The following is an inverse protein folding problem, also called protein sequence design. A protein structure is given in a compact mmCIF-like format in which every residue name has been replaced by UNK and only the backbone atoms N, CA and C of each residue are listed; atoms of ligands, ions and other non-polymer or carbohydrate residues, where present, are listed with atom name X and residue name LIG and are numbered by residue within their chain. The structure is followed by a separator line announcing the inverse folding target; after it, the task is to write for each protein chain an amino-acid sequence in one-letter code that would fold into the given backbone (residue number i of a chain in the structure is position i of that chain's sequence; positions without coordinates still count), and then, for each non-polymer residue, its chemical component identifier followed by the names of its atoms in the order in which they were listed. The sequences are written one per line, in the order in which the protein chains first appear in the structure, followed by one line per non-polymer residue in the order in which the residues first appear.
data_IF_838004413307
#
_entry.id   IF_838004413307
#
_cell.length_a   1.000
_cell.length_b   1.000
_cell.length_c   1.000
_cell.angle_alpha   90.00
_cell.angle_beta   90.00
_cell.angle_gamma   90.00
#
_symmetry.space_group_name_H-M   'P 1'
#
loop_
_entity.id
_entity.type
_entity.pdbx_description
1 polymer ?
#
# COMPACT_ATOMS: atom_id res chain seq x y z
N UNK A 1 -34.10 19.34 39.97
CA UNK A 1 -33.38 20.06 39.11
C UNK A 1 -32.23 19.55 38.51
N UNK A 2 -31.77 18.61 37.82
CA UNK A 2 -30.79 18.34 37.65
C UNK A 2 -30.01 18.97 36.82
N UNK A 3 -28.78 19.55 37.03
CA UNK A 3 -28.01 20.48 36.44
C UNK A 3 -27.00 19.25 35.30
N UNK A 4 -27.67 19.69 34.01
CA UNK A 4 -26.78 19.03 32.94
C UNK A 4 -25.25 19.51 32.84
N UNK A 5 -24.22 19.08 33.07
CA UNK A 5 -23.19 19.29 33.39
C UNK A 5 -22.68 19.47 31.81
N UNK A 6 -21.85 20.67 31.56
CA UNK A 6 -21.14 20.95 30.46
C UNK A 6 -20.61 20.42 29.90
N UNK A 7 -20.04 19.36 30.53
CA UNK A 7 -18.87 18.13 29.34
C UNK A 7 -19.71 17.73 28.07
N UNK A 8 -21.02 17.42 28.34
CA UNK A 8 -21.98 17.04 26.89
C UNK A 8 -21.47 18.08 25.71
N UNK A 9 -21.91 18.92 25.65
CA UNK A 9 -21.72 20.10 25.22
C UNK A 9 -20.47 20.30 24.20
N UNK A 10 -18.88 20.05 25.15
CA UNK A 10 -17.57 20.54 24.80
C UNK A 10 -17.13 19.12 23.76
N UNK A 11 -17.91 17.89 24.22
CA UNK A 11 -17.71 16.79 23.42
C UNK A 11 -17.85 16.76 22.02
N UNK A 12 -19.60 17.16 21.57
CA UNK A 12 -20.46 17.35 20.42
C UNK A 12 -19.60 18.88 19.88
N UNK A 13 -19.19 19.53 20.52
CA UNK A 13 -18.49 20.28 19.58
C UNK A 13 -17.31 19.97 18.90
N UNK A 14 -16.34 19.40 19.57
CA UNK A 14 -15.24 18.33 19.33
C UNK A 14 -15.31 17.54 17.98
N UNK A 15 -16.68 16.33 18.45
CA UNK A 15 -16.81 15.99 17.09
C UNK A 15 -17.10 16.29 15.40
N UNK A 16 -17.60 17.68 15.65
CA UNK A 16 -17.87 18.94 14.72
C UNK A 16 -16.72 19.31 13.85
N UNK A 17 -15.42 19.17 14.28
CA UNK A 17 -14.46 19.92 13.66
C UNK A 17 -13.58 18.93 13.14
N UNK A 18 -14.29 17.17 13.06
CA UNK A 18 -13.24 16.59 12.91
C UNK A 18 -13.16 16.25 11.39
N UNK A 19 -12.79 16.63 10.21
CA UNK A 19 -12.52 16.68 8.71
C UNK A 19 -13.23 15.29 8.30
N UNK A 20 -14.00 15.50 7.67
CA UNK A 20 -14.46 14.21 6.57
C UNK A 20 -13.45 13.02 6.23
N UNK A 21 -12.65 12.42 6.89
CA UNK A 21 -11.77 11.27 6.56
C UNK A 21 -12.18 10.66 4.89
N UNK A 22 -12.43 11.81 3.64
CA UNK A 22 -12.51 11.38 2.61
C UNK A 22 -11.60 10.19 2.47
N UNK A 23 -12.12 9.06 1.97
CA UNK A 23 -11.13 7.81 1.33
C UNK A 23 -11.04 8.58 0.08
N UNK A 24 -9.54 8.38 -0.03
CA UNK A 24 -9.12 8.66 -1.97
C UNK A 24 -9.94 7.99 -2.54
N UNK A 25 -9.87 9.04 -3.72
CA UNK A 25 -10.69 8.24 -5.15
C UNK A 25 -10.65 6.97 -4.93
N UNK A 26 -9.45 6.03 -5.28
CA UNK A 26 -9.06 5.33 -5.31
C UNK A 26 -8.87 4.16 -3.84
N UNK A 27 -8.54 4.45 -3.15
CA UNK A 27 -8.48 4.25 -1.76
C UNK A 27 -8.59 2.65 -1.65
N UNK A 28 -9.95 2.04 -1.59
CA UNK A 28 -10.22 0.61 -1.34
C UNK A 28 -9.33 0.31 -2.66
N UNK A 29 -9.55 0.24 -4.16
CA UNK A 29 -8.14 -0.14 -5.02
C UNK A 29 -7.17 -0.42 -5.09
N UNK A 30 -6.82 0.65 -4.85
CA UNK A 30 -5.26 0.55 -4.16
C UNK A 30 -4.83 -0.60 -2.94
N UNK A 31 -5.92 -0.51 -2.09
CA UNK A 31 -5.99 -1.46 -1.22
C UNK A 31 -5.49 -3.09 -1.63
N UNK A 32 -6.78 -3.46 -2.71
CA UNK A 32 -6.61 -4.70 -3.65
C UNK A 32 -5.58 -4.99 -3.99
N UNK A 33 -5.13 -4.08 -4.80
CA UNK A 33 -4.06 -4.74 -5.45
C UNK A 33 -2.98 -4.32 -5.07
N UNK A 34 -2.21 -3.96 -3.73
CA UNK A 34 -1.36 -4.17 -2.94
C UNK A 34 -1.62 -5.19 -2.14
N UNK A 35 -2.53 -6.13 -2.02
CA UNK A 35 -2.88 -7.14 -1.04
C UNK A 35 -2.25 -8.49 -2.34
N UNK A 36 -2.57 -7.54 -3.19
CA UNK A 36 -2.65 -9.42 -4.84
C UNK A 36 -0.71 -8.75 -5.00
N UNK A 37 -0.33 -7.67 -5.21
CA UNK A 37 0.86 -7.83 -5.24
C UNK A 37 2.16 -8.44 -4.04
N UNK A 38 1.03 -8.05 -2.33
CA UNK A 38 1.96 -8.96 -1.52
C UNK A 38 1.69 -10.40 -1.48
N UNK A 39 0.82 -10.55 -1.91
CA UNK A 39 0.61 -12.46 -1.76
C UNK A 39 1.55 -12.78 -3.14
N UNK A 40 1.98 -12.01 -4.12
CA UNK A 40 2.69 -12.37 -5.36
C UNK A 40 4.07 -12.76 -4.71
N UNK A 41 4.89 -11.10 -3.56
CA UNK A 41 6.06 -11.57 -3.17
C UNK A 41 5.80 -12.78 -1.94
N UNK A 42 5.35 -12.86 -1.56
CA UNK A 42 4.94 -14.20 -0.64
C UNK A 42 5.29 -15.49 -0.99
N UNK A 43 4.27 -15.36 -2.01
CA UNK A 43 4.19 -16.82 -2.59
C UNK A 43 5.77 -17.08 -3.42
N UNK A 44 6.45 -16.04 -4.11
CA UNK A 44 7.56 -16.12 -4.56
C UNK A 44 8.96 -16.13 -3.55
N UNK A 45 8.91 -15.89 -2.54
CA UNK A 45 9.47 -15.82 -1.34
C UNK A 45 9.58 -17.30 -0.65
N UNK A 46 8.67 -17.74 -0.28
CA UNK A 46 8.27 -19.11 0.16
C UNK A 46 7.91 -19.97 -0.95
N UNK A 47 8.27 -19.63 -2.23
CA UNK A 47 8.65 -20.78 -3.95
C UNK A 47 10.23 -21.23 -3.79
N UNK A 48 11.05 -20.60 -3.54
CA UNK A 48 12.72 -20.25 -3.47
C UNK A 48 13.43 -21.62 -2.32
N UNK A 49 13.90 -22.69 -3.22
CA UNK A 49 14.76 -23.18 -2.00
C UNK A 49 15.80 -22.33 -1.43
N UNK A 50 16.34 -22.61 0.07
CA UNK A 50 16.89 -21.81 0.40
C UNK A 50 18.63 -21.48 0.07
N UNK A 51 18.66 -20.01 -0.35
CA UNK A 51 19.34 -19.45 -1.16
C UNK A 51 20.68 -18.89 -0.33
N UNK A 52 22.04 -18.35 -0.29
CA UNK A 52 22.98 -17.54 0.40
C UNK A 52 22.42 -16.63 1.13
N UNK A 53 22.76 -16.94 1.95
CA UNK A 53 22.54 -15.28 2.85
C UNK A 53 23.20 -14.08 2.26
N UNK A 54 22.74 -13.08 2.05
CA UNK A 54 23.26 -12.06 1.52
C UNK A 54 23.81 -11.14 2.46
N UNK A 55 24.93 -9.88 2.54
CA UNK A 55 25.67 -9.53 3.29
C UNK A 55 23.98 -8.22 3.88
N UNK A 56 23.34 -8.23 2.97
CA UNK A 56 21.99 -7.44 3.15
C UNK A 56 21.31 -8.06 4.49
N UNK A 57 20.57 -9.22 4.38
CA UNK A 57 20.31 -9.76 5.02
C UNK A 57 20.89 -9.80 6.82
N UNK A 58 21.65 -9.45 6.74
CA UNK A 58 22.84 -9.73 7.91
C UNK A 58 22.56 -8.21 8.63
N UNK A 59 21.75 -7.35 8.14
CA UNK A 59 21.35 -6.26 9.03
C UNK A 59 20.72 -5.63 9.84
N UNK A 60 19.94 -7.20 10.18
CA UNK A 60 18.51 -7.27 11.54
C UNK A 60 17.34 -6.21 11.35
N UNK A 61 17.31 -5.17 10.22
CA UNK A 61 16.29 -5.06 10.10
C UNK A 61 15.11 -6.02 9.25
N UNK A 62 14.15 -5.51 9.28
CA UNK A 62 12.90 -6.48 8.55
C UNK A 62 12.98 -6.10 6.63
N UNK A 63 13.21 -7.24 6.11
CA UNK A 63 13.02 -6.79 4.69
C UNK A 63 11.86 -6.33 4.41
N UNK A 64 11.60 -5.02 3.62
CA UNK A 64 10.71 -4.54 2.76
C UNK A 64 10.19 -5.45 1.88
N UNK A 65 9.10 -5.29 1.14
CA UNK A 65 8.22 -6.11 0.15
C UNK A 65 8.93 -5.72 -0.96
N UNK A 66 9.43 -3.93 -1.21
CA UNK A 66 10.69 -3.39 -2.35
C UNK A 66 11.97 -4.50 -2.00
N UNK A 67 12.61 -4.66 -0.90
CA UNK A 67 13.95 -5.17 -0.75
C UNK A 67 14.55 -6.31 -0.86
N UNK A 68 13.16 -7.61 -1.01
CA UNK A 68 12.56 -8.67 -1.20
C UNK A 68 12.35 -8.74 -2.79
N UNK A 69 11.81 -7.62 -3.63
CA UNK A 69 11.75 -7.82 -5.18
C UNK A 69 13.13 -7.65 -5.60
N UNK A 70 14.25 -6.79 -4.99
CA UNK A 70 15.31 -6.48 -5.28
C UNK A 70 16.64 -7.37 -5.38
N UNK A 71 16.10 -8.39 -4.66
CA UNK A 71 17.07 -9.78 -5.09
C UNK A 71 16.25 -11.09 -5.53
N UNK A 72 15.25 -10.63 -6.46
CA UNK A 72 14.14 -12.08 -7.09
C UNK A 72 14.87 -12.04 -8.50
N UNK A 73 15.68 -11.07 -8.82
CA UNK A 73 15.99 -11.14 -10.24
C UNK A 73 15.11 -10.62 -11.27
N UNK A 74 14.55 -11.31 -12.29
CA UNK A 74 13.61 -11.00 -13.26
C UNK A 74 12.19 -10.84 -12.64
N UNK A 75 12.05 -12.08 -11.69
CA UNK A 75 10.71 -11.60 -11.01
C UNK A 75 10.61 -10.53 -10.20
N UNK A 76 11.42 -10.12 -9.51
CA UNK A 76 11.92 -9.50 -8.44
C UNK A 76 11.41 -7.61 -9.43
N UNK A 77 12.15 -7.56 -10.17
CA UNK A 77 12.16 -6.38 -11.19
C UNK A 77 10.60 -6.57 -11.84
N UNK A 78 9.68 -7.24 -12.33
CA UNK A 78 8.42 -7.36 -12.53
C UNK A 78 7.38 -6.46 -11.31
N UNK A 79 7.76 -7.24 -10.00
CA UNK A 79 7.22 -6.86 -8.52
C UNK A 79 7.73 -5.17 -8.81
N UNK A 80 8.78 -4.71 -8.33
CA UNK A 80 8.98 -3.48 -8.39
C UNK A 80 8.49 -2.51 -9.39
N UNK A 81 7.43 -3.10 -10.92
CA UNK A 81 7.11 -2.27 -11.20
C UNK A 81 5.54 -2.25 -10.80
N UNK A 82 5.07 -3.34 -10.21
CA UNK A 82 3.53 -2.89 -9.89
C UNK A 82 3.85 -1.93 -8.46
N UNK A 83 4.83 -2.02 -8.01
CA UNK A 83 4.96 -1.30 -6.46
C UNK A 83 5.56 0.02 -6.75
N UNK A 84 6.36 0.51 -7.79
CA UNK A 84 6.24 1.76 -8.45
C UNK A 84 4.98 2.33 -8.98
N UNK A 85 4.16 1.68 -9.34
CA UNK A 85 2.70 2.03 -10.09
C UNK A 85 1.64 2.03 -8.80
N UNK A 86 1.49 1.74 -7.67
CA UNK A 86 1.12 1.73 -6.23
C UNK A 86 1.34 2.72 -6.09
N UNK A 87 2.40 2.92 -5.86
CA UNK A 87 3.51 4.30 -5.30
C UNK A 87 2.84 5.68 -6.27
N UNK A 88 2.60 5.87 -7.07
CA UNK A 88 2.23 6.80 -7.70
C UNK A 88 0.57 6.98 -7.89
N UNK A 89 -0.22 5.89 -8.02
CA UNK A 89 -1.72 5.71 -7.48
C UNK A 89 -2.12 6.32 -6.09
N UNK A 90 -1.06 6.06 -5.29
CA UNK A 90 -1.37 6.75 -3.93
C UNK A 90 -0.71 7.96 -3.85
N UNK A 91 0.07 8.64 -4.40
CA UNK A 91 0.33 10.16 -5.13
C UNK A 91 -1.02 11.01 -5.39
N UNK A 92 -1.51 10.57 -6.50
CA UNK A 92 -2.58 11.01 -7.10
C UNK A 92 -3.96 10.82 -5.99
N UNK A 93 -4.02 9.33 -5.71
CA UNK A 93 -5.28 9.51 -5.21
C UNK A 93 -4.96 10.44 -3.86
N UNK A 94 -4.08 10.81 -2.75
CA UNK A 94 -3.60 11.95 -2.32
C UNK A 94 -4.13 13.10 -2.98
N UNK A 95 -4.09 13.32 -3.83
CA UNK A 95 -4.29 15.02 -4.64
C UNK A 95 -5.01 14.53 -4.95
N UNK A 96 -6.31 13.59 -4.90
CA UNK A 96 -7.75 14.26 -5.29
C UNK A 96 -7.68 13.85 -7.26
N UNK A 97 -6.69 12.83 -7.56
CA UNK A 97 -7.01 13.10 -9.07
C UNK A 97 -6.93 11.30 -9.13
N UNK A 98 -8.36 11.29 -9.59
CA UNK A 98 -9.14 9.95 -9.77
C UNK A 98 -8.54 9.52 -11.70
N UNK A 99 -8.14 10.65 -11.91
CA UNK A 99 -7.98 9.70 -13.22
C UNK A 99 -6.66 9.54 -13.16
N UNK A 100 -5.23 10.26 -13.15
CA UNK A 100 -4.38 9.65 -12.67
C UNK A 100 -4.23 8.57 -12.00
N UNK A 101 -4.66 8.52 -10.89
CA UNK A 101 -4.74 7.26 -9.96
C UNK A 101 -5.44 5.74 -10.67
N UNK A 102 -6.68 6.20 -11.25
CA UNK A 102 -7.00 4.53 -12.11
C UNK A 102 -5.81 4.45 -13.02
N UNK A 103 -5.07 5.47 -13.57
CA UNK A 103 -4.50 4.99 -14.68
C UNK A 103 -2.73 4.21 -14.52
N UNK A 104 -2.54 4.46 -13.24
CA UNK A 104 -1.73 3.89 -12.17
C UNK A 104 -2.26 2.51 -11.63
N UNK A 105 -3.24 2.53 -11.40
CA UNK A 105 -4.03 1.25 -10.84
C UNK A 105 -3.76 0.00 -12.18
N UNK A 106 -4.21 0.62 -12.70
CA UNK A 106 -4.13 -0.38 -14.27
C UNK A 106 -2.87 -0.51 -15.06
N UNK A 107 -1.99 0.26 -14.66
CA UNK A 107 -0.53 -0.15 -14.76
C UNK A 107 -0.50 -0.93 -14.15
N UNK A 108 -0.26 -0.93 -12.28
CA UNK A 108 0.06 -2.42 -11.64
C UNK A 108 -0.41 -3.70 -11.57
N UNK A 109 -1.68 -3.12 -12.21
CA UNK A 109 -2.97 -4.72 -12.55
C UNK A 109 -1.96 -5.21 -13.72
N UNK A 110 -1.86 -4.47 -14.65
CA UNK A 110 -1.25 -5.46 -15.64
C UNK A 110 0.25 -5.84 -15.85
N UNK A 111 1.30 -5.18 -14.77
CA UNK A 111 2.44 -5.41 -13.99
C UNK A 111 2.54 -6.66 -13.66
N UNK A 112 1.29 -6.95 -12.18
CA UNK A 112 1.14 -8.01 -11.36
C UNK A 112 0.75 -9.24 -12.75
N UNK A 113 -0.34 -8.90 -13.53
CA UNK A 113 -0.68 -9.95 -14.14
C UNK A 113 0.79 -10.59 -15.52
N UNK A 114 1.90 -9.51 -15.71
CA UNK A 114 2.73 -9.93 -16.28
C UNK A 114 3.69 -10.59 -15.06
N UNK A 115 3.79 -10.52 -14.06
CA UNK A 115 4.48 -11.26 -12.96
C UNK A 115 3.90 -12.42 -12.33
N UNK A 116 3.19 -12.90 -12.83
CA UNK A 116 2.56 -14.53 -12.46
C UNK A 116 3.23 -15.36 -13.00
#
# INVERSE_FOLDING_TARGET
MEKVAPFGAAILILLLTIPPSHAGPCEDSIARVQAQADAAIEKRAGAGGWQKESLDATRNYQPTPRSIAATEGKYGRRLQRVLNALNLARAADRAGDAAQCNAQLDKATRALAAAR
#
